data_IF_074262553658
#
_entry.id   IF_074262553658
#
_cell.length_a   1.000
_cell.length_b   1.000
_cell.length_c   1.000
_cell.angle_alpha   90.00
_cell.angle_beta   90.00
_cell.angle_gamma   90.00
#
_symmetry.space_group_name_H-M   'P 1'
#
loop_
_entity.id
_entity.type
_entity.pdbx_description
1 polymer ?
#
# COMPACT_ATOMS: atom_id res chain seq x y z
N UNK A 1 11.71 -25.96 -31.86
CA UNK A 1 10.45 -26.40 -31.01
C UNK A 1 10.82 -25.89 -29.88
N UNK A 2 10.95 -24.44 -29.05
CA UNK A 2 11.21 -23.68 -28.09
C UNK A 2 11.42 -22.39 -27.69
N UNK A 3 9.81 -22.12 -28.48
CA UNK A 3 9.62 -20.56 -28.29
C UNK A 3 8.39 -20.45 -27.63
N UNK A 4 8.18 -20.82 -26.83
CA UNK A 4 6.68 -21.01 -26.34
C UNK A 4 6.61 -20.94 -24.49
N UNK A 5 7.60 -21.17 -23.88
CA UNK A 5 7.79 -21.15 -22.53
C UNK A 5 8.09 -19.34 -21.88
N UNK A 6 8.39 -18.86 -22.39
CA UNK A 6 9.59 -17.84 -21.84
C UNK A 6 7.87 -16.64 -21.67
N UNK A 7 6.97 -15.84 -22.46
CA UNK A 7 6.19 -15.16 -22.09
C UNK A 7 5.67 -15.27 -20.71
N UNK A 8 5.01 -16.64 -20.23
CA UNK A 8 4.05 -16.94 -18.89
C UNK A 8 4.52 -16.44 -18.09
N UNK A 9 6.03 -16.39 -17.61
CA UNK A 9 6.62 -15.87 -16.37
C UNK A 9 6.45 -14.42 -16.23
N UNK A 10 7.08 -14.15 -16.97
CA UNK A 10 6.76 -12.82 -17.24
C UNK A 10 5.26 -11.25 -17.34
N UNK A 11 4.39 -12.22 -17.83
CA UNK A 11 2.79 -11.72 -17.64
C UNK A 11 1.92 -11.98 -16.22
N UNK A 12 2.96 -13.29 -15.50
CA UNK A 12 2.30 -13.39 -14.13
C UNK A 12 2.64 -13.04 -13.32
N UNK A 13 4.05 -12.29 -13.50
CA UNK A 13 4.43 -11.46 -12.30
C UNK A 13 3.79 -9.98 -11.94
N UNK A 14 3.13 -9.69 -13.32
CA UNK A 14 2.85 -7.93 -13.15
C UNK A 14 1.41 -7.91 -12.97
N UNK A 15 0.56 -9.20 -13.14
CA UNK A 15 -0.79 -8.55 -12.75
C UNK A 15 -1.31 -9.71 -11.29
N UNK A 16 0.05 -10.28 -10.70
CA UNK A 16 -0.05 -10.37 -9.38
C UNK A 16 0.23 -9.21 -8.34
N UNK A 17 1.11 -8.27 -8.45
CA UNK A 17 0.89 -7.24 -7.73
C UNK A 17 -0.38 -6.71 -6.97
N UNK A 18 -1.51 -6.23 -8.15
CA UNK A 18 -2.54 -5.82 -8.18
C UNK A 18 -3.73 -6.57 -7.84
N UNK A 19 -3.50 -7.77 -8.11
CA UNK A 19 -4.27 -8.75 -7.53
C UNK A 19 -4.35 -9.02 -6.07
N UNK A 20 -3.04 -9.10 -5.42
CA UNK A 20 -2.74 -9.82 -4.05
C UNK A 20 -3.24 -8.27 -3.25
N UNK A 21 -3.22 -7.40 -3.55
CA UNK A 21 -3.75 -5.83 -2.73
C UNK A 21 -5.44 -5.99 -2.94
N UNK A 22 -6.11 -6.56 -3.73
CA UNK A 22 -7.82 -6.46 -4.00
C UNK A 22 -8.52 -6.63 -2.44
N UNK A 23 -8.00 -8.27 -1.55
CA UNK A 23 -8.74 -8.81 -0.53
C UNK A 23 -8.49 -7.55 0.49
N UNK A 24 -7.21 -7.03 0.82
CA UNK A 24 -6.89 -6.00 1.96
C UNK A 24 -7.61 -4.87 1.87
N UNK A 25 -7.85 -4.28 0.07
CA UNK A 25 -8.69 -2.84 0.48
C UNK A 25 -10.36 -3.24 0.44
N UNK A 26 -10.34 -4.50 -0.39
CA UNK A 26 -11.90 -4.76 0.51
C UNK A 26 -12.33 -5.01 1.43
N UNK A 27 -11.81 -5.73 2.47
CA UNK A 27 -11.28 -5.92 4.01
C UNK A 27 -11.44 -4.18 4.38
N UNK A 28 -10.55 -3.47 3.90
CA UNK A 28 -10.87 -1.72 4.81
C UNK A 28 -11.61 -1.27 4.43
N UNK A 29 -12.41 -1.13 2.76
CA UNK A 29 -14.15 -0.82 2.50
C UNK A 29 -15.12 -1.49 3.42
N UNK A 30 -15.18 -2.89 3.38
CA UNK A 30 -15.91 -3.44 4.07
C UNK A 30 -16.29 -3.15 5.81
N UNK A 31 -14.95 -2.73 6.54
CA UNK A 31 -14.60 -2.14 7.90
C UNK A 31 -15.33 -1.04 7.99
N UNK A 32 -14.54 0.29 7.48
CA UNK A 32 -15.21 1.07 7.40
C UNK A 32 -16.55 1.36 7.21
N UNK A 33 -17.15 0.87 6.20
CA UNK A 33 -18.59 0.39 6.12
C UNK A 33 -19.50 0.48 7.17
N UNK A 34 -18.84 -1.15 8.00
CA UNK A 34 -19.86 -1.70 8.76
C UNK A 34 -19.60 -0.64 10.17
N UNK A 35 -18.09 -0.02 10.17
CA UNK A 35 -18.32 0.60 11.67
C UNK A 35 -19.21 1.87 11.53
N UNK A 36 -19.43 2.54 10.58
CA UNK A 36 -21.18 3.10 10.20
C UNK A 36 -22.15 3.08 10.91
N UNK A 37 -22.39 1.56 10.94
CA UNK A 37 -23.86 1.03 11.76
C UNK A 37 -23.69 0.67 12.59
N UNK A 38 -22.51 0.12 13.43
CA UNK A 38 -22.21 -0.56 14.39
C UNK A 38 -22.18 0.87 15.64
N UNK A 39 -23.12 0.17 16.89
CA UNK A 39 -23.02 1.10 18.24
C UNK A 39 -21.76 1.07 19.07
N UNK A 40 -21.90 2.84 19.12
CA UNK A 40 -20.16 2.80 19.87
C UNK A 40 -19.93 1.85 20.84
N UNK A 41 -20.41 1.38 21.73
CA UNK A 41 -20.16 0.81 22.89
C UNK A 41 -20.00 -0.92 22.24
N UNK A 42 -20.22 -1.23 21.57
CA UNK A 42 -20.42 -2.55 20.77
C UNK A 42 -18.77 -3.00 20.51
N UNK A 43 -18.65 -4.27 21.56
CA UNK A 43 -17.32 -5.02 21.06
C UNK A 43 -16.81 -5.34 20.04
N UNK A 44 -18.12 -5.43 18.92
CA UNK A 44 -17.76 -5.78 17.66
C UNK A 44 -17.00 -4.89 16.82
N UNK A 45 -17.20 -3.62 16.91
CA UNK A 45 -16.35 -2.90 16.65
C UNK A 45 -15.04 -3.17 16.66
N UNK A 46 -14.32 -3.57 17.82
CA UNK A 46 -13.13 -3.83 17.55
C UNK A 46 -12.83 -4.99 16.54
N UNK A 47 -12.94 -6.17 16.60
CA UNK A 47 -13.44 -7.02 15.88
C UNK A 47 -13.28 -6.29 14.49
N UNK A 48 -14.14 -5.69 13.29
CA UNK A 48 -14.45 -5.37 12.44
C UNK A 48 -13.32 -4.15 12.38
N UNK A 49 -12.60 -3.52 13.18
CA UNK A 49 -11.54 -2.69 13.07
C UNK A 49 -10.47 -2.96 12.98
N UNK A 50 -10.04 -4.29 13.40
CA UNK A 50 -8.79 -5.50 13.13
C UNK A 50 -9.14 -6.10 11.87
N UNK A 51 -10.62 -6.54 11.24
CA UNK A 51 -10.65 -7.58 9.79
C UNK A 51 -9.49 -7.60 9.32
N UNK A 52 -9.22 -5.86 8.08
CA UNK A 52 -8.38 -5.83 7.53
C UNK A 52 -6.90 -6.41 7.40
N UNK A 53 -6.58 -6.34 9.21
CA UNK A 53 -5.04 -6.69 9.97
C UNK A 53 -4.57 -8.17 9.11
N UNK A 54 -4.94 -8.74 9.17
CA UNK A 54 -5.08 -10.41 8.45
C UNK A 54 -5.24 -10.20 7.17
N UNK A 55 -5.46 -9.61 6.43
CA UNK A 55 -5.71 -9.79 4.81
C UNK A 55 -4.54 -8.68 4.20
N UNK A 56 -3.91 -7.48 5.19
CA UNK A 56 -2.72 -7.01 5.50
C UNK A 56 -1.53 -8.12 5.27
N UNK A 57 -1.25 -8.79 6.12
CA UNK A 57 -0.30 -9.67 6.66
C UNK A 57 0.01 -10.48 5.27
N UNK A 58 -0.87 -11.38 4.95
CA UNK A 58 -1.38 -12.03 3.81
C UNK A 58 -1.05 -11.25 2.78
N UNK A 59 -0.65 -9.92 2.08
CA UNK A 59 -0.73 -9.43 1.04
C UNK A 59 1.03 -9.01 1.23
N UNK A 60 1.68 -8.58 2.60
CA UNK A 60 3.01 -8.83 2.89
C UNK A 60 3.52 -9.39 2.73
N UNK A 61 3.13 -10.87 3.08
CA UNK A 61 4.02 -12.53 2.86
C UNK A 61 3.83 -12.90 1.32
N UNK A 62 2.82 -12.28 0.64
CA UNK A 62 3.53 -12.41 -0.54
C UNK A 62 3.83 -11.52 -1.54
N UNK A 63 4.13 -10.23 -0.91
CA UNK A 63 4.77 -9.08 -1.79
C UNK A 63 6.21 -9.19 -1.38
N UNK A 64 6.51 -9.73 -0.36
CA UNK A 64 8.07 -10.22 -0.10
C UNK A 64 8.28 -11.20 -0.62
N UNK A 65 7.79 -12.29 -1.09
CA UNK A 65 7.81 -13.50 -2.18
C UNK A 65 7.98 -13.37 -3.16
N UNK A 66 7.11 -12.04 -3.67
CA UNK A 66 7.31 -11.90 -5.32
C UNK A 66 9.04 -10.78 -5.45
N UNK A 67 9.30 -10.19 -4.30
CA UNK A 67 10.78 -9.31 -4.12
C UNK A 67 11.57 -10.27 -4.28
N UNK A 68 11.26 -11.43 -3.14
CA UNK A 68 12.53 -12.42 -3.35
C UNK A 68 13.15 -13.09 -4.69
N UNK A 69 11.62 -13.65 -5.48
CA UNK A 69 11.37 -14.33 -6.97
C UNK A 69 12.26 -12.84 -7.97
N UNK A 70 12.22 -11.36 -7.56
CA UNK A 70 12.71 -10.42 -8.62
C UNK A 70 13.96 -11.05 -8.81
N UNK A 71 14.31 -10.74 -10.49
CA UNK A 71 15.67 -10.25 -10.62
C UNK A 71 16.41 -9.32 -9.97
N UNK A 72 17.79 -9.08 -9.93
CA UNK A 72 18.43 -8.17 -9.67
C UNK A 72 17.92 -6.11 -9.72
N UNK A 73 17.74 -6.62 -11.17
CA UNK A 73 17.07 -4.77 -12.01
C UNK A 73 15.83 -4.65 -11.08
N UNK A 74 14.79 -5.35 -11.16
CA UNK A 74 13.27 -5.00 -10.45
C UNK A 74 13.93 -4.82 -9.11
N UNK A 75 14.50 -6.10 -8.32
CA UNK A 75 14.53 -5.53 -6.86
C UNK A 75 15.66 -4.25 -6.79
N UNK A 76 16.45 -3.87 -7.84
CA UNK A 76 17.21 -2.67 -7.73
C UNK A 76 16.02 -1.62 -7.68
N UNK A 77 15.17 -1.53 -8.86
CA UNK A 77 13.71 -0.76 -8.61
C UNK A 77 12.97 -0.33 -7.63
N UNK A 78 12.81 -1.76 -6.96
CA UNK A 78 11.98 -1.74 -5.96
C UNK A 78 12.78 -0.74 -4.45
N UNK A 79 14.30 -0.92 -4.16
CA UNK A 79 14.92 -0.34 -3.39
C UNK A 79 14.97 1.13 -3.86
N UNK A 80 15.09 1.51 -4.80
CA UNK A 80 15.07 3.19 -5.36
C UNK A 80 13.27 3.58 -4.94
N UNK A 81 12.47 3.00 -5.05
CA UNK A 81 11.31 3.13 -5.11
C UNK A 81 10.70 3.45 -3.29
N UNK A 82 11.74 2.73 -2.71
CA UNK A 82 11.12 2.76 -1.35
C UNK A 82 12.02 3.60 -0.72
N UNK A 83 13.48 3.88 -1.43
CA UNK A 83 14.90 5.19 -1.07
C UNK A 83 13.52 6.57 -1.23
N UNK A 84 13.04 6.62 -2.33
CA UNK A 84 11.90 7.79 -2.83
C UNK A 84 11.08 8.03 -1.82
N UNK A 85 9.79 7.30 -1.51
CA UNK A 85 8.72 6.64 -0.73
C UNK A 85 9.32 7.05 0.48
N UNK A 86 10.02 6.50 1.18
CA UNK A 86 10.02 6.73 2.66
C UNK A 86 9.94 8.16 3.22
N UNK A 87 11.45 9.23 3.06
CA UNK A 87 11.16 10.23 2.89
C UNK A 87 10.49 11.23 2.90
N UNK A 88 10.07 10.93 2.11
CA UNK A 88 8.27 11.68 1.15
C UNK A 88 7.34 11.03 2.45
N UNK A 89 7.31 10.26 3.04
CA UNK A 89 6.24 9.92 3.88
C UNK A 89 6.69 10.19 4.93
N UNK A 90 7.61 10.43 5.69
CA UNK A 90 8.24 10.93 6.52
C UNK A 90 7.90 12.82 6.54
N UNK A 91 8.04 13.10 5.51
CA UNK A 91 8.07 14.50 5.19
C UNK A 91 6.36 15.32 5.42
N UNK A 92 5.39 14.08 4.92
CA UNK A 92 4.07 14.23 4.70
C UNK A 92 3.79 14.15 6.06
N UNK A 93 3.83 13.04 7.73
CA UNK A 93 3.73 13.40 8.49
C UNK A 93 3.85 14.05 9.31
N UNK A 94 5.31 14.85 9.49
CA UNK A 94 5.96 15.53 10.43
C UNK A 94 5.07 16.86 9.42
N UNK A 95 5.08 17.05 8.15
CA UNK A 95 3.90 18.16 7.63
C UNK A 95 2.80 18.42 8.09
N UNK A 96 1.89 17.39 8.51
CA UNK A 96 0.88 17.30 8.86
C UNK A 96 0.77 17.68 10.64
N UNK A 97 1.65 16.98 10.76
CA UNK A 97 1.95 16.80 12.51
C UNK A 97 2.03 17.81 12.71
N UNK A 98 2.56 19.38 12.16
CA UNK A 98 2.85 20.86 12.19
C UNK A 98 1.76 21.53 12.36
N UNK A 99 1.03 21.43 11.10
CA UNK A 99 -0.02 22.14 10.49
C UNK A 99 -1.63 21.59 11.58
N UNK A 100 -1.34 20.19 12.42
CA UNK A 100 -2.58 20.15 12.96
C UNK A 100 -2.16 20.90 14.96
N UNK A 101 -0.20 20.94 15.14
CA UNK A 101 -0.34 22.42 16.20
C UNK A 101 -0.22 23.95 16.07
N UNK A 102 -0.56 24.06 14.31
CA UNK A 102 -0.84 25.52 14.24
C UNK A 102 -2.43 25.52 13.97
N UNK A 103 -3.19 24.39 14.43
CA UNK A 103 -4.74 25.08 14.90
C UNK A 103 -5.66 24.40 13.08
N UNK A 104 -4.63 24.06 12.09
CA UNK A 104 -5.41 24.13 11.02
C UNK A 104 -5.62 22.81 10.87
N UNK A 105 -6.57 22.76 11.46
CA UNK A 105 -7.28 21.50 11.74
C UNK A 105 -8.34 21.00 10.32
N UNK A 106 -8.16 20.44 9.50
CA UNK A 106 -9.27 20.23 8.44
C UNK A 106 -10.70 19.93 8.90
N UNK A 107 -11.76 20.55 8.49
CA UNK A 107 -13.11 20.94 8.97
C UNK A 107 -14.00 19.64 8.66
N UNK A 108 -13.11 18.53 8.12
CA UNK A 108 -13.54 17.39 8.18
C UNK A 108 -13.21 16.11 8.86
N UNK A 109 -12.23 16.33 9.87
CA UNK A 109 -10.89 15.73 9.73
C UNK A 109 -10.47 15.06 8.72
N UNK A 110 -9.27 15.67 8.07
CA UNK A 110 -8.40 15.09 7.55
C UNK A 110 -7.01 14.86 8.56
N UNK A 111 -6.17 14.46 8.29
CA UNK A 111 -6.03 13.16 7.17
C UNK A 111 -5.68 11.71 7.44
N UNK A 112 -5.61 11.45 8.95
CA UNK A 112 -4.59 10.46 9.14
C UNK A 112 -5.78 8.59 8.54
N UNK A 113 -7.24 9.08 8.62
CA UNK A 113 -7.89 7.96 8.41
C UNK A 113 -7.17 7.42 6.69
N UNK A 114 -6.74 8.41 5.64
CA UNK A 114 -6.27 7.99 4.57
C UNK A 114 -4.29 8.40 4.56
N UNK A 115 -3.71 8.76 5.37
CA UNK A 115 -2.83 8.78 5.58
C UNK A 115 -1.71 7.94 4.65
N UNK A 116 -1.98 6.72 4.86
CA UNK A 116 -1.29 5.45 4.24
C UNK A 116 -1.43 5.46 2.71
N UNK A 117 -2.73 6.16 2.03
CA UNK A 117 -2.50 6.67 0.65
C UNK A 117 -1.91 7.35 -0.16
N UNK A 118 -1.26 8.27 0.73
CA UNK A 118 -0.24 8.81 0.25
C UNK A 118 1.40 8.21 0.48
N UNK A 119 1.48 6.80 1.26
CA UNK A 119 2.35 6.36 1.31
C UNK A 119 2.92 5.43 0.35
N UNK A 120 1.37 4.99 -0.44
CA UNK A 120 1.11 4.02 -1.35
C UNK A 120 1.33 4.76 -2.59
N UNK A 121 1.17 6.10 -2.91
CA UNK A 121 1.41 6.79 -4.24
C UNK A 121 2.92 6.97 -4.41
N UNK A 122 3.52 7.54 -3.31
CA UNK A 122 5.01 7.67 -3.05
C UNK A 122 5.29 6.75 -3.65
N UNK A 123 5.51 5.44 -3.09
CA UNK A 123 5.97 4.25 -3.36
C UNK A 123 6.11 4.11 -5.16
N UNK A 124 4.91 3.82 -5.77
CA UNK A 124 4.09 4.15 -7.20
C UNK A 124 4.94 4.93 -7.91
N UNK A 125 4.57 6.14 -7.64
CA UNK A 125 5.54 7.41 -8.33
C UNK A 125 7.22 6.99 -8.40
N UNK A 126 7.83 6.53 -7.29
CA UNK A 126 8.82 6.14 -6.86
C UNK A 126 9.05 5.30 -7.61
N UNK A 127 8.86 4.29 -7.86
CA UNK A 127 8.63 2.98 -8.72
C UNK A 127 8.34 3.37 -10.23
N UNK A 128 7.85 3.95 -10.84
CA UNK A 128 7.51 4.61 -12.19
C UNK A 128 9.00 4.99 -12.75
N UNK A 129 9.73 6.46 -11.70
CA UNK A 129 10.44 6.99 -11.67
C UNK A 129 11.89 5.76 -11.95
N UNK A 130 12.46 5.23 -10.63
CA UNK A 130 13.31 4.52 -10.81
C UNK A 130 12.70 2.94 -11.93
N UNK A 131 11.79 2.82 -12.48
CA UNK A 131 11.91 2.33 -14.01
C UNK A 131 12.11 2.93 -15.15
N UNK A 132 11.81 4.17 -15.39
CA UNK A 132 12.43 5.19 -16.51
C UNK A 132 13.63 5.41 -16.42
N UNK A 133 14.57 5.10 -15.58
CA UNK A 133 15.88 5.57 -15.44
C UNK A 133 16.54 3.82 -16.29
N UNK A 134 16.14 2.71 -16.19
CA UNK A 134 16.32 1.78 -16.21
C UNK A 134 15.88 0.91 -18.00
N UNK A 135 14.59 1.72 -18.03
CA UNK A 135 14.09 0.91 -19.68
C UNK A 135 14.95 2.22 -20.74
#
# INVERSE_FOLDING_TARGET
MSEYADTKWYQYQRTAGTTLAGPWLLAWMVSTIALGYLDASSPLRVVVALLPLPFFGWFLWRFLQLIRKADELESRIQLEALAIAFPLSIATVMVFGLLERAGLQPVSGWPLKGLWIYFVVFYLVGRNVARRRYA
#
